data_IF_418273710365
#
_entry.id   IF_418273710365
#
_cell.length_a   1.000
_cell.length_b   1.000
_cell.length_c   1.000
_cell.angle_alpha   90.00
_cell.angle_beta   90.00
_cell.angle_gamma   90.00
#
_symmetry.space_group_name_H-M   'P 1'
#
loop_
_entity.id
_entity.type
_entity.pdbx_description
1 polymer ?
#
# COMPACT_ATOMS: atom_id res chain seq x y z
N UNK A 1 -17.79 -25.41 75.66
CA UNK A 1 -18.84 -26.04 74.71
C UNK A 1 -19.45 -24.37 73.94
N UNK A 2 -19.24 -24.31 72.86
CA UNK A 2 -20.36 -22.99 71.60
C UNK A 2 -19.08 -23.39 70.72
N UNK A 3 -19.83 -23.76 69.67
CA UNK A 3 -19.10 -24.08 67.79
C UNK A 3 -19.27 -22.94 67.45
N UNK A 4 -18.27 -22.50 66.71
CA UNK A 4 -17.92 -21.84 65.68
C UNK A 4 -18.03 -22.13 64.63
N UNK A 5 -18.90 -21.71 63.34
CA UNK A 5 -19.46 -22.13 62.10
C UNK A 5 -17.93 -21.22 61.15
N UNK A 6 -17.95 -22.47 60.55
CA UNK A 6 -16.60 -21.72 59.04
C UNK A 6 -17.58 -21.10 57.88
N UNK A 7 -16.55 -19.67 57.70
CA UNK A 7 -17.46 -18.77 56.60
C UNK A 7 -16.55 -19.31 55.76
N UNK A 8 -16.43 -19.90 54.32
CA UNK A 8 -15.81 -19.62 53.67
C UNK A 8 -15.29 -18.63 52.83
N UNK A 9 -14.14 -17.94 52.32
CA UNK A 9 -13.70 -17.04 51.51
C UNK A 9 -13.61 -17.76 50.01
N UNK A 10 -14.84 -17.65 49.53
CA UNK A 10 -14.72 -17.18 48.02
C UNK A 10 -14.04 -15.94 47.33
N UNK A 11 -12.60 -15.95 47.05
CA UNK A 11 -12.82 -14.67 46.48
C UNK A 11 -11.93 -15.56 45.13
N UNK A 12 -12.93 -14.52 43.97
CA UNK A 12 -13.35 -14.90 42.89
C UNK A 12 -12.26 -14.29 41.58
N UNK A 13 -11.20 -15.48 41.33
CA UNK A 13 -10.25 -14.65 40.18
C UNK A 13 -11.24 -14.28 39.00
N UNK A 14 -11.18 -12.87 39.07
CA UNK A 14 -11.61 -12.48 37.29
C UNK A 14 -10.19 -12.78 36.71
N UNK A 15 -10.23 -13.64 36.12
CA UNK A 15 -9.51 -13.69 34.79
C UNK A 15 -9.86 -11.87 33.56
N UNK A 16 -8.68 -11.32 33.63
CA UNK A 16 -8.84 -9.92 32.93
C UNK A 16 -8.59 -10.83 31.71
N UNK A 17 -9.67 -11.11 30.89
CA UNK A 17 -10.17 -11.42 29.37
C UNK A 17 -9.31 -10.45 28.51
N UNK A 18 -8.33 -10.75 27.96
CA UNK A 18 -7.55 -9.98 26.79
C UNK A 18 -8.17 -9.62 26.16
N UNK A 19 -8.62 -7.87 25.38
CA UNK A 19 -9.20 -7.56 24.45
C UNK A 19 -9.03 -8.34 23.36
N UNK A 20 -9.49 -8.34 21.98
CA UNK A 20 -9.50 -9.84 21.40
C UNK A 20 -7.99 -8.89 20.40
N UNK A 21 -6.92 -9.36 19.81
CA UNK A 21 -6.05 -9.11 19.09
C UNK A 21 -7.26 -8.37 17.57
N UNK A 22 -5.71 -7.63 17.26
CA UNK A 22 -6.82 -6.85 15.98
C UNK A 22 -5.98 -7.70 15.22
N UNK A 23 -7.21 -8.39 14.01
CA UNK A 23 -7.15 -9.00 13.02
C UNK A 23 -5.64 -8.35 11.95
N UNK A 24 -4.59 -9.08 12.00
CA UNK A 24 -3.53 -8.33 11.28
C UNK A 24 -4.17 -8.73 9.89
N UNK A 25 -3.56 -7.69 9.02
CA UNK A 25 -3.80 -6.93 7.89
C UNK A 25 -3.07 -7.89 6.98
N UNK A 26 -4.55 -8.78 6.62
CA UNK A 26 -3.96 -9.16 5.40
C UNK A 26 -3.43 -8.93 4.18
N UNK A 27 -1.97 -9.16 3.74
CA UNK A 27 -1.59 -9.05 2.44
C UNK A 27 -2.33 -9.75 1.25
N UNK A 28 -2.71 -9.37 0.13
CA UNK A 28 -3.44 -10.22 -0.60
C UNK A 28 -2.56 -10.21 -2.19
N UNK A 29 -2.04 -11.07 -2.30
CA UNK A 29 -1.23 -11.40 -3.63
C UNK A 29 -1.82 -12.50 -4.65
N UNK A 30 -1.72 -11.83 -5.85
CA UNK A 30 -2.17 -12.21 -6.63
C UNK A 30 -0.82 -12.56 -8.16
N UNK A 31 -1.29 -14.01 -8.18
CA UNK A 31 -0.07 -14.78 -8.94
C UNK A 31 -0.63 -14.93 -10.56
N UNK A 32 -0.30 -14.69 -11.79
CA UNK A 32 -0.76 -14.50 -12.59
C UNK A 32 -0.46 -16.23 -13.69
N UNK A 33 -1.74 -16.24 -14.40
CA UNK A 33 -1.81 -17.63 -14.75
C UNK A 33 -2.65 -17.02 -16.57
N UNK A 34 -2.45 -16.21 -17.05
CA UNK A 34 -3.29 -15.84 -18.12
C UNK A 34 -2.22 -15.48 -19.35
N UNK A 35 -1.15 -15.25 -18.93
CA UNK A 35 0.27 -15.12 -20.35
C UNK A 35 0.91 -16.37 -20.48
N UNK A 36 0.03 -17.48 -20.56
CA UNK A 36 0.50 -18.49 -20.49
C UNK A 36 2.29 -19.56 -19.78
N UNK A 37 1.40 -19.16 -18.18
CA UNK A 37 2.01 -19.63 -17.81
C UNK A 37 2.57 -20.95 -17.15
N UNK A 38 2.14 -21.76 -17.84
CA UNK A 38 1.87 -23.41 -17.96
C UNK A 38 1.99 -24.00 -19.11
N UNK A 39 2.77 -23.39 -19.90
CA UNK A 39 2.87 -23.46 -21.49
C UNK A 39 4.28 -24.45 -21.28
N UNK A 40 4.43 -25.69 -22.64
CA UNK A 40 5.40 -26.13 -22.47
C UNK A 40 5.76 -27.09 -21.28
N UNK A 41 6.58 -26.87 -20.91
CA UNK A 41 7.50 -27.68 -19.39
C UNK A 41 7.40 -26.83 -18.39
N UNK A 42 6.73 -25.34 -18.25
CA UNK A 42 6.10 -24.52 -17.36
C UNK A 42 5.27 -24.47 -16.29
N UNK A 43 5.52 -24.13 -15.52
CA UNK A 43 4.14 -24.25 -14.32
C UNK A 43 4.31 -23.24 -13.38
N UNK A 44 4.47 -22.23 -13.67
CA UNK A 44 4.85 -20.99 -13.28
C UNK A 44 3.13 -20.50 -12.32
N UNK A 45 2.65 -21.39 -11.47
CA UNK A 45 1.26 -21.14 -10.67
C UNK A 45 1.96 -21.64 -9.29
N UNK A 46 1.17 -21.41 -8.08
CA UNK A 46 0.80 -21.48 -6.67
C UNK A 46 0.39 -22.73 -6.58
N UNK A 47 -1.13 -23.02 -7.54
CA UNK A 47 -1.70 -24.54 -7.26
C UNK A 47 -2.51 -24.45 -8.58
N UNK A 48 -2.69 -25.98 -8.65
CA UNK A 48 -3.50 -26.36 -9.41
C UNK A 48 -5.04 -25.65 -9.17
N UNK A 49 -5.62 -25.54 -7.95
CA UNK A 49 -6.62 -24.93 -7.73
C UNK A 49 -6.82 -23.79 -8.03
N UNK A 50 -7.25 -22.79 -8.70
CA UNK A 50 -7.88 -21.63 -9.29
C UNK A 50 -9.05 -21.08 -9.42
N UNK A 51 -9.33 -19.64 -9.05
CA UNK A 51 -8.12 -18.70 -8.21
C UNK A 51 -8.10 -18.67 -6.58
N UNK A 52 -8.30 -20.26 -5.77
CA UNK A 52 -7.85 -20.23 -4.29
C UNK A 52 -7.37 -21.65 -3.97
N UNK A 53 -6.21 -21.36 -4.13
CA UNK A 53 -5.45 -22.60 -3.89
C UNK A 53 -5.60 -23.27 -2.89
N UNK A 54 -6.00 -22.74 -1.44
CA UNK A 54 -6.88 -23.68 -0.79
C UNK A 54 -7.81 -24.57 -0.45
N UNK A 55 -8.34 -24.87 -1.64
CA UNK A 55 -8.90 -25.80 -1.83
C UNK A 55 -8.71 -27.26 -2.07
N UNK A 56 -7.11 -27.38 -2.44
CA UNK A 56 -6.54 -28.25 -2.58
C UNK A 56 -5.67 -28.84 -1.26
N UNK A 57 -5.47 -27.81 -0.25
CA UNK A 57 -5.56 -27.69 0.88
C UNK A 57 -5.49 -26.54 1.69
N UNK A 58 -6.66 -26.47 2.87
CA UNK A 58 -6.80 -25.11 3.23
C UNK A 58 -6.31 -24.77 4.20
N UNK A 59 -4.75 -25.75 4.78
CA UNK A 59 -4.19 -25.51 5.75
C UNK A 59 -2.37 -25.70 5.68
N UNK A 60 -1.99 -25.78 4.07
CA UNK A 60 -1.09 -26.26 4.08
C UNK A 60 0.47 -26.09 5.08
N UNK A 61 1.33 -27.17 5.25
CA UNK A 61 2.39 -27.07 5.98
C UNK A 61 3.74 -27.52 4.92
N UNK A 62 3.49 -27.84 3.42
CA UNK A 62 4.64 -28.45 3.14
C UNK A 62 4.21 -27.95 1.79
N UNK A 63 5.19 -27.40 0.70
CA UNK A 63 4.93 -27.49 -0.45
C UNK A 63 4.44 -28.23 -1.40
N UNK A 64 4.06 -29.48 -1.26
CA UNK A 64 3.88 -30.67 -1.78
C UNK A 64 2.41 -30.86 -1.29
N UNK A 65 1.72 -29.74 -0.48
CA UNK A 65 -0.18 -29.91 -0.02
C UNK A 65 -0.49 -28.64 -1.25
N UNK A 66 0.19 -28.29 -1.82
CA UNK A 66 -0.28 -27.68 -3.41
C UNK A 66 0.43 -28.40 -4.46
N UNK A 67 -0.03 -27.80 -5.71
CA UNK A 67 0.60 -28.22 -6.86
C UNK A 67 0.65 -27.06 -8.15
N UNK A 68 2.32 -26.80 -8.12
CA UNK A 68 2.20 -25.65 -9.40
C UNK A 68 3.56 -25.53 -8.71
N UNK A 69 5.21 -25.02 -9.56
CA UNK A 69 6.02 -25.10 -9.23
C UNK A 69 6.29 -23.87 -8.50
N UNK A 70 5.44 -22.69 -8.23
CA UNK A 70 5.51 -22.12 -7.17
C UNK A 70 4.94 -21.95 -6.42
N UNK A 71 4.37 -23.58 -5.44
CA UNK A 71 3.61 -23.89 -4.15
C UNK A 71 4.24 -23.58 -3.04
N UNK A 72 5.48 -23.73 -2.90
CA UNK A 72 6.56 -23.06 -1.80
C UNK A 72 6.41 -21.76 -1.31
N UNK A 73 6.11 -21.12 -2.56
CA UNK A 73 6.36 -19.81 -2.18
C UNK A 73 4.88 -19.22 -1.58
N UNK A 74 3.70 -20.01 -2.49
CA UNK A 74 2.90 -19.49 -1.64
C UNK A 74 2.16 -20.28 -0.52
N UNK A 75 3.01 -21.38 -0.25
CA UNK A 75 2.61 -22.22 1.25
C UNK A 75 3.32 -21.63 2.37
N UNK A 76 4.89 -21.07 1.65
CA UNK A 76 5.65 -20.01 3.06
C UNK A 76 4.31 -18.90 3.45
N UNK A 77 4.19 -18.38 2.60
CA UNK A 77 3.38 -17.35 2.67
C UNK A 77 2.32 -17.30 3.73
N UNK A 78 0.71 -17.91 3.18
CA UNK A 78 0.01 -19.16 3.51
C UNK A 78 0.06 -19.41 4.97
N UNK A 79 1.68 -19.94 5.75
CA UNK A 79 2.10 -20.47 7.04
C UNK A 79 2.21 -19.37 7.74
N UNK A 80 2.04 -18.06 7.56
CA UNK A 80 2.59 -17.02 8.38
C UNK A 80 1.34 -16.82 8.81
N UNK A 81 -0.05 -17.21 8.14
CA UNK A 81 -0.86 -16.49 9.11
C UNK A 81 -1.60 -14.56 8.31
N UNK A 82 -0.43 -14.05 7.33
CA UNK A 82 -0.64 -12.60 7.54
C UNK A 82 -0.82 -12.71 6.13
N UNK A 83 -0.74 -13.75 5.00
CA UNK A 83 -1.19 -13.46 3.51
C UNK A 83 -2.63 -14.13 3.06
N UNK A 84 -3.06 -14.02 1.81
CA UNK A 84 -4.09 -14.24 1.12
C UNK A 84 -3.20 -14.19 -0.20
N UNK A 85 -2.90 -16.08 -0.64
CA UNK A 85 -3.06 -15.90 -2.30
C UNK A 85 -3.69 -16.57 -3.22
N UNK A 86 -3.85 -16.16 -4.27
CA UNK A 86 -4.62 -16.23 -4.84
C UNK A 86 -4.14 -16.42 -6.78
N UNK A 87 -4.62 -17.14 -7.56
CA UNK A 87 -3.98 -16.93 -8.94
C UNK A 87 -5.01 -16.12 -9.52
N UNK A 88 -4.59 -15.36 -10.69
CA UNK A 88 -5.37 -15.18 -11.51
C UNK A 88 -5.53 -16.15 -13.13
N UNK A 89 -6.71 -17.06 -13.25
CA UNK A 89 -6.76 -17.96 -14.13
C UNK A 89 -6.59 -17.68 -15.59
N UNK A 90 -6.28 -18.57 -16.66
CA UNK A 90 -6.45 -18.64 -18.00
C UNK A 90 -8.19 -17.92 -18.26
N UNK A 91 -8.39 -17.01 -19.55
CA UNK A 91 -9.36 -16.71 -19.62
C UNK A 91 -9.67 -15.79 -18.80
N UNK A 92 -9.36 -15.04 -18.06
CA UNK A 92 -9.29 -13.58 -17.38
C UNK A 92 -8.52 -12.47 -17.57
N UNK A 93 -8.85 -11.34 -17.35
CA UNK A 93 -8.20 -10.04 -17.99
C UNK A 93 -7.53 -9.33 -16.58
N UNK A 94 -6.13 -9.15 -16.61
CA UNK A 94 -5.32 -8.28 -15.81
C UNK A 94 -6.13 -7.35 -16.25
N UNK A 95 -6.64 -6.54 -14.92
CA UNK A 95 -7.72 -5.55 -14.99
C UNK A 95 -7.27 -4.55 -13.91
N UNK A 96 -7.58 -3.26 -13.62
CA UNK A 96 -7.67 -2.28 -12.42
C UNK A 96 -8.42 -1.21 -12.96
N UNK A 97 -9.41 -1.24 -11.21
CA UNK A 97 -10.34 -0.47 -11.09
C UNK A 97 -11.61 -0.92 -12.08
N UNK A 98 -12.04 -2.34 -11.99
CA UNK A 98 -13.22 -2.45 -13.29
C UNK A 98 -14.51 -3.21 -11.90
N UNK A 99 -13.85 -3.05 -10.84
CA UNK A 99 -15.01 -3.67 -9.65
C UNK A 99 -14.88 -5.34 -9.72
N UNK A 100 -14.13 -5.97 -10.56
CA UNK A 100 -13.90 -7.32 -10.98
C UNK A 100 -13.48 -8.53 -9.24
N UNK A 101 -13.81 -9.55 -9.10
CA UNK A 101 -13.37 -10.06 -7.96
C UNK A 101 -11.83 -10.40 -7.93
N UNK A 102 -11.02 -10.39 -8.76
CA UNK A 102 -9.75 -10.18 -9.17
C UNK A 102 -9.09 -9.84 -9.79
N UNK A 103 -9.91 -7.90 -9.90
CA UNK A 103 -9.44 -7.09 -10.31
C UNK A 103 -8.26 -6.45 -9.45
N UNK A 104 -7.55 -5.73 -9.98
CA UNK A 104 -5.75 -5.76 -9.10
C UNK A 104 -5.88 -4.80 -7.94
N UNK A 105 -7.06 -3.75 -7.93
CA UNK A 105 -7.77 -3.08 -7.09
C UNK A 105 -7.57 -3.57 -5.52
N UNK A 106 -8.32 -5.21 -5.44
CA UNK A 106 -8.45 -5.76 -4.49
C UNK A 106 -7.15 -6.43 -4.24
N UNK A 107 -5.95 -6.36 -4.43
CA UNK A 107 -4.74 -6.68 -4.01
C UNK A 107 -3.97 -5.97 -3.74
N UNK A 108 -2.62 -6.36 -3.02
CA UNK A 108 -1.51 -5.51 -2.50
C UNK A 108 -0.42 -5.48 -3.48
N UNK A 109 -0.34 -7.00 -4.11
CA UNK A 109 1.08 -6.87 -5.11
C UNK A 109 0.22 -8.13 -5.91
N UNK A 110 0.74 -7.88 -7.36
CA UNK A 110 0.56 -8.72 -8.05
C UNK A 110 2.23 -9.39 -8.62
N UNK A 111 2.31 -10.58 -9.10
CA UNK A 111 3.26 -11.62 -9.28
C UNK A 111 3.18 -11.73 -11.05
N UNK A 112 3.57 -11.63 -11.76
CA UNK A 112 3.67 -12.09 -13.58
C UNK A 112 4.77 -12.70 -13.45
N UNK A 113 4.90 -14.31 -13.91
CA UNK A 113 6.24 -14.83 -13.62
C UNK A 113 6.02 -15.63 -14.66
N UNK A 114 7.32 -15.26 -15.67
CA UNK A 114 7.91 -15.47 -17.11
C UNK A 114 6.58 -15.37 -17.99
N UNK A 115 6.37 -14.07 -18.32
CA UNK A 115 5.11 -14.28 -19.54
C UNK A 115 5.56 -14.57 -20.54
N UNK A 116 4.37 -15.47 -21.26
CA UNK A 116 4.55 -16.04 -22.92
C UNK A 116 3.26 -15.90 -23.67
N UNK A 117 3.00 -14.54 -22.77
CA UNK A 117 2.00 -13.99 -24.17
C UNK A 117 2.07 -12.46 -24.02
N UNK A 118 2.17 -11.69 -24.95
CA UNK A 118 2.21 -10.13 -24.35
C UNK A 118 0.68 -9.75 -24.14
N UNK A 119 1.46 -9.02 -23.26
CA UNK A 119 -0.50 -8.00 -22.69
C UNK A 119 -0.48 -7.15 -23.66
N UNK A 120 -1.90 -7.21 -23.49
CA UNK A 120 -3.13 -6.12 -24.44
C UNK A 120 -2.48 -5.19 -23.78
N UNK A 121 -3.20 -3.83 -25.04
CA UNK A 121 -2.73 -2.45 -24.30
C UNK A 121 -3.66 -2.29 -22.74
N UNK A 122 -4.83 -2.68 -22.58
CA UNK A 122 -5.61 -2.48 -21.47
C UNK A 122 -4.95 -3.28 -20.52
N UNK A 123 -4.36 -4.51 -20.38
CA UNK A 123 -3.56 -5.02 -19.74
C UNK A 123 -2.48 -4.16 -19.02
N UNK A 124 -1.59 -3.77 -19.89
CA UNK A 124 -0.52 -3.46 -20.02
C UNK A 124 -0.75 -1.40 -18.84
N UNK A 125 -1.99 -0.95 -19.44
CA UNK A 125 -2.72 0.40 -18.47
C UNK A 125 -3.03 -0.10 -16.96
N UNK A 126 -3.67 -1.49 -16.99
CA UNK A 126 -4.51 -1.76 -15.74
C UNK A 126 -2.82 -2.14 -14.96
N UNK A 127 -1.95 -2.53 -15.02
CA UNK A 127 -0.41 -3.08 -14.36
C UNK A 127 0.42 -1.43 -14.08
N UNK A 128 0.09 -0.55 -15.42
CA UNK A 128 1.28 0.51 -15.17
C UNK A 128 0.34 1.75 -13.60
N UNK A 129 -1.17 1.37 -13.60
CA UNK A 129 -1.95 2.11 -13.03
C UNK A 129 -2.12 1.68 -11.51
N UNK A 130 -1.71 0.08 -11.14
CA UNK A 130 -1.86 -0.28 -10.08
C UNK A 130 -0.53 -0.42 -9.46
N UNK A 131 0.33 0.10 -10.07
CA UNK A 131 1.79 0.28 -9.57
C UNK A 131 1.83 2.05 -9.17
N UNK A 132 1.20 2.54 -10.05
CA UNK A 132 1.49 4.33 -9.77
C UNK A 132 0.32 4.54 -8.36
N UNK A 133 -0.96 3.70 -8.48
CA UNK A 133 -1.48 3.94 -7.47
C UNK A 133 -1.34 3.26 -5.92
N UNK A 134 0.09 2.68 -5.72
CA UNK A 134 0.39 1.65 -4.53
C UNK A 134 0.31 0.61 -4.59
N UNK A 135 0.29 -0.11 -5.49
CA UNK A 135 0.71 -1.53 -5.80
C UNK A 135 1.89 -2.03 -6.11
N UNK A 136 2.63 -3.03 -5.38
CA UNK A 136 3.76 -3.88 -5.60
C UNK A 136 3.29 -4.92 -6.84
N UNK A 137 4.10 -4.73 -7.58
CA UNK A 137 4.81 -5.69 -8.64
C UNK A 137 6.03 -6.13 -8.74
N UNK A 138 5.94 -7.92 -9.04
CA UNK A 138 6.77 -8.76 -8.91
C UNK A 138 7.26 -9.57 -10.49
N UNK A 139 7.91 -8.81 -11.42
CA UNK A 139 8.03 -9.98 -12.26
C UNK A 139 8.71 -10.78 -12.28
N UNK A 140 8.89 -11.96 -12.92
CA UNK A 140 10.12 -13.16 -13.15
C UNK A 140 10.20 -12.96 -14.98
N UNK A 141 11.32 -12.55 -15.24
CA UNK A 141 11.85 -12.67 -16.13
C UNK A 141 12.69 -13.99 -16.65
N UNK A 142 12.72 -14.45 -17.36
CA UNK A 142 13.67 -15.95 -17.93
C UNK A 142 14.93 -15.53 -18.85
N UNK A 143 15.09 -16.18 -19.67
CA UNK A 143 16.31 -15.71 -21.06
C UNK A 143 15.93 -15.32 -22.11
N UNK A 144 16.71 -15.23 -23.18
CA UNK A 144 16.46 -14.99 -24.64
C UNK A 144 16.04 -16.88 -25.32
N UNK A 145 14.74 -17.45 -25.85
CA UNK A 145 14.18 -18.37 -26.11
C UNK A 145 13.55 -19.35 -25.10
N UNK A 146 13.02 -18.12 -24.20
CA UNK A 146 12.25 -18.58 -23.16
C UNK A 146 10.87 -18.70 -23.99
N UNK A 147 10.17 -18.53 -25.22
CA UNK A 147 9.00 -18.98 -25.66
C UNK A 147 8.59 -20.01 -25.41
N UNK A 148 7.74 -20.77 -24.36
CA UNK A 148 7.54 -22.03 -24.12
C UNK A 148 6.18 -22.54 -25.02
N UNK A 149 5.39 -21.28 -25.80
CA UNK A 149 4.14 -21.23 -26.41
C UNK A 149 4.10 -21.21 -28.14
N UNK A 150 5.43 -20.71 -28.45
CA UNK A 150 6.17 -20.85 -30.11
C UNK A 150 5.02 -19.40 -30.02
N UNK A 151 4.37 -18.37 -29.95
CA UNK A 151 4.35 -17.56 -30.53
C UNK A 151 5.38 -16.43 -30.99
N UNK A 152 6.55 -16.65 -30.88
CA UNK A 152 7.22 -15.66 -31.29
C UNK A 152 8.14 -14.49 -30.73
N UNK A 153 7.28 -14.62 -28.86
CA UNK A 153 7.24 -13.59 -27.71
C UNK A 153 8.59 -14.82 -26.72
N UNK A 154 9.87 -14.02 -26.24
CA UNK A 154 10.36 -14.24 -25.41
C UNK A 154 10.12 -13.60 -24.21
N UNK A 155 9.57 -13.74 -22.64
CA UNK A 155 9.54 -13.32 -21.55
C UNK A 155 10.11 -11.70 -21.48
N UNK A 156 11.63 -11.39 -21.20
CA UNK A 156 12.66 -10.44 -21.70
C UNK A 156 11.99 -9.57 -22.49
N UNK A 157 11.35 -9.81 -23.57
CA UNK A 157 10.48 -9.23 -24.93
C UNK A 157 9.53 -8.49 -23.97
N UNK A 158 8.46 -9.40 -23.74
CA UNK A 158 7.01 -9.23 -23.22
C UNK A 158 7.44 -7.83 -22.09
N UNK A 159 8.41 -8.58 -20.84
CA UNK A 159 8.20 -7.51 -20.12
C UNK A 159 9.07 -5.91 -20.60
N UNK A 160 9.95 -5.92 -21.79
CA UNK A 160 10.26 -4.84 -22.59
C UNK A 160 9.10 -4.02 -23.28
N UNK A 161 8.63 -4.77 -23.14
CA UNK A 161 6.98 -3.74 -24.13
C UNK A 161 6.06 -3.71 -23.00
N UNK A 162 6.54 -4.01 -22.05
CA UNK A 162 5.57 -3.04 -21.06
C UNK A 162 6.33 -1.81 -20.36
N UNK A 163 7.97 -2.28 -20.87
CA UNK A 163 8.37 -0.68 -19.97
C UNK A 163 8.38 0.77 -20.92
N UNK A 164 8.27 0.17 -22.37
CA UNK A 164 8.50 0.89 -23.40
C UNK A 164 7.28 0.98 -24.13
N UNK A 165 6.08 0.51 -23.75
CA UNK A 165 4.74 0.21 -23.97
C UNK A 165 3.55 0.08 -23.84
N UNK A 166 3.19 1.19 -22.62
CA UNK A 166 1.90 0.18 -21.71
C UNK A 166 1.06 1.48 -21.51
N UNK A 167 1.31 2.38 -22.50
CA UNK A 167 0.18 3.78 -22.41
C UNK A 167 -0.30 4.24 -21.30
N UNK A 168 0.54 4.65 -20.08
CA UNK A 168 0.57 5.22 -19.00
C UNK A 168 1.68 6.23 -18.99
N UNK A 169 3.06 5.42 -18.96
CA UNK A 169 4.25 5.98 -19.68
C UNK A 169 5.41 5.44 -20.13
N UNK A 170 5.31 6.00 -21.60
CA UNK A 170 6.10 4.93 -22.01
C UNK A 170 8.14 5.45 -22.26
N UNK A 171 8.18 6.06 -20.79
CA UNK A 171 9.43 6.25 -20.82
C UNK A 171 10.29 4.85 -20.31
N UNK A 172 9.93 4.30 -19.59
CA UNK A 172 11.10 3.67 -18.71
C UNK A 172 10.66 3.67 -17.59
N UNK A 173 9.09 3.88 -17.06
CA UNK A 173 9.01 3.85 -15.74
C UNK A 173 9.32 4.11 -14.36
N UNK A 174 10.41 2.78 -14.71
CA UNK A 174 10.80 1.68 -13.70
C UNK A 174 11.98 1.91 -13.87
N UNK A 175 12.77 2.39 -15.02
CA UNK A 175 14.32 2.76 -14.88
C UNK A 175 15.24 1.69 -15.08
N UNK A 176 14.75 0.60 -16.03
CA UNK A 176 15.62 -0.68 -16.30
C UNK A 176 14.87 -1.38 -17.63
N UNK A 177 16.14 -2.02 -18.15
CA UNK A 177 15.17 -2.89 -19.45
C UNK A 177 15.79 -4.39 -18.95
N UNK A 178 15.34 -5.12 -19.74
CA UNK A 178 15.85 -6.59 -19.56
C UNK A 178 16.70 -6.86 -20.50
N UNK A 179 17.90 -7.59 -20.11
CA UNK A 179 19.08 -7.58 -21.40
C UNK A 179 18.56 -8.98 -22.32
N UNK A 180 18.58 -9.21 -23.21
CA UNK A 180 18.33 -10.43 -24.07
C UNK A 180 19.46 -10.95 -24.48
N UNK A 181 19.45 -11.97 -23.41
CA UNK A 181 20.58 -13.05 -23.02
C UNK A 181 19.93 -14.63 -22.64
N UNK A 182 21.02 -15.26 -22.88
CA UNK A 182 21.11 -16.45 -22.35
C UNK A 182 22.28 -16.60 -21.34
N UNK A 183 22.06 -16.87 -20.04
CA UNK A 183 22.97 -17.34 -18.99
C UNK A 183 22.79 -18.29 -18.42
N UNK A 184 23.40 -19.37 -19.03
CA UNK A 184 23.18 -20.89 -18.78
C UNK A 184 23.51 -20.97 -17.24
N UNK A 185 24.65 -20.76 -16.48
CA UNK A 185 24.38 -20.43 -15.47
C UNK A 185 25.42 -19.70 -14.65
N UNK A 186 24.79 -19.51 -13.04
CA UNK A 186 25.92 -18.46 -12.52
C UNK A 186 25.12 -18.20 -11.15
N UNK A 187 26.14 -17.60 -10.47
CA UNK A 187 25.67 -17.64 -8.65
C UNK A 187 25.88 -16.50 -8.50
N UNK A 188 25.03 -15.13 -8.47
CA UNK A 188 24.51 -13.83 -8.39
C UNK A 188 24.58 -13.69 -6.83
N UNK A 189 25.84 -12.58 -6.90
CA UNK A 189 25.63 -11.94 -5.17
C UNK A 189 24.99 -10.98 -5.09
N UNK A 190 25.05 -10.56 -3.93
CA UNK A 190 23.71 -9.75 -3.44
C UNK A 190 24.98 -8.54 -2.84
N UNK A 191 24.48 -7.54 -3.09
CA UNK A 191 25.10 -5.84 -2.71
C UNK A 191 25.17 -5.89 -1.45
N UNK A 192 26.23 -5.17 -0.63
CA UNK A 192 26.38 -4.80 0.92
C UNK A 192 25.52 -3.73 1.35
N UNK A 193 24.40 -4.05 1.70
CA UNK A 193 23.28 -3.34 2.07
C UNK A 193 22.59 -3.93 3.09
N UNK A 194 23.03 -3.32 4.66
CA UNK A 194 22.56 -4.16 6.00
C UNK A 194 20.70 -3.12 6.13
N UNK A 195 20.45 -2.18 5.15
CA UNK A 195 19.06 -1.59 5.73
C UNK A 195 18.02 -2.17 4.74
N UNK A 196 18.63 -2.86 2.94
CA UNK A 196 17.60 -2.87 2.37
C UNK A 196 16.63 -4.30 3.23
N UNK A 197 15.65 -3.97 3.15
CA UNK A 197 14.31 -4.55 3.48
C UNK A 197 14.49 -6.32 2.57
N UNK A 198 15.01 -6.38 1.40
CA UNK A 198 14.58 -7.18 0.24
C UNK A 198 16.14 -8.16 0.73
N UNK A 199 17.25 -7.93 1.13
CA UNK A 199 18.16 -8.51 1.26
C UNK A 199 18.39 -9.14 2.91
N UNK A 200 17.58 -8.35 4.04
CA UNK A 200 17.21 -8.42 5.30
C UNK A 200 15.98 -8.63 5.84
N UNK A 201 15.61 -9.08 5.23
CA UNK A 201 13.47 -9.47 5.72
C UNK A 201 13.38 -10.39 6.96
N UNK A 202 12.15 -10.21 6.68
CA UNK A 202 11.62 -11.53 8.26
C UNK A 202 11.83 -12.47 7.81
N UNK A 203 12.26 -12.99 6.50
CA UNK A 203 12.45 -14.13 5.99
C UNK A 203 13.68 -15.08 5.59
N UNK A 204 14.53 -13.64 6.10
CA UNK A 204 16.06 -14.18 5.98
C UNK A 204 16.70 -13.51 5.46
N UNK A 205 18.23 -13.87 5.65
CA UNK A 205 19.01 -12.53 5.28
C UNK A 205 19.78 -13.44 3.40
N UNK A 206 19.41 -12.82 2.76
CA UNK A 206 19.75 -12.69 0.92
C UNK A 206 21.40 -12.10 1.01
N UNK A 207 22.48 -13.40 0.69
CA UNK A 207 23.81 -13.25 0.06
C UNK A 207 24.02 -13.52 -1.31
N UNK A 208 23.28 -14.54 -1.59
CA UNK A 208 23.18 -15.25 -3.33
C UNK A 208 21.84 -15.43 -3.70
N UNK A 209 21.91 -15.64 -5.16
CA UNK A 209 20.70 -16.53 -5.85
C UNK A 209 21.62 -17.52 -7.02
N UNK A 210 21.04 -17.93 -7.88
CA UNK A 210 21.33 -18.70 -9.10
C UNK A 210 20.93 -18.25 -10.23
N UNK A 211 21.60 -18.28 -11.08
CA UNK A 211 20.91 -18.74 -12.31
C UNK A 211 20.86 -19.81 -13.19
N UNK A 212 20.60 -21.04 -13.91
CA UNK A 212 19.69 -21.77 -14.41
C UNK A 212 19.19 -21.50 -16.06
N UNK A 213 19.98 -20.46 -17.16
CA UNK A 213 19.39 -20.14 -18.10
C UNK A 213 18.52 -18.70 -18.30
N UNK A 214 19.45 -18.02 -17.16
CA UNK A 214 18.62 -16.92 -16.77
C UNK A 214 18.68 -15.41 -17.54
N UNK A 215 18.32 -14.20 -17.54
CA UNK A 215 19.30 -12.54 -18.24
C UNK A 215 19.61 -11.83 -17.05
N UNK A 216 19.87 -11.24 -17.28
CA UNK A 216 20.11 -9.52 -16.51
C UNK A 216 19.42 -8.23 -17.13
N UNK A 217 19.60 -7.30 -16.14
CA UNK A 217 19.20 -6.01 -16.28
C UNK A 217 20.05 -4.64 -16.19
N UNK A 218 19.91 -4.06 -17.32
CA UNK A 218 20.28 -2.95 -17.27
C UNK A 218 19.86 -1.52 -16.94
N UNK A 219 20.60 -0.75 -16.21
CA UNK A 219 19.70 -0.10 -14.67
C UNK A 219 19.77 1.56 -15.59
N UNK A 220 18.97 2.29 -15.55
CA UNK A 220 18.65 3.29 -16.04
C UNK A 220 18.50 4.58 -15.49
N UNK A 221 19.29 5.16 -14.24
CA UNK A 221 18.64 5.78 -13.46
C UNK A 221 18.28 7.26 -13.71
N UNK A 222 18.94 7.84 -15.17
CA UNK A 222 18.60 9.13 -15.48
C UNK A 222 16.82 8.51 -15.68
N UNK A 223 16.00 7.43 -16.28
CA UNK A 223 14.77 7.49 -16.53
C UNK A 223 14.04 7.10 -15.12
N UNK A 224 14.78 6.63 -14.09
CA UNK A 224 14.06 6.39 -12.62
C UNK A 224 15.02 6.56 -11.55
N UNK A 225 15.69 7.42 -10.55
CA UNK A 225 15.90 7.35 -9.75
C UNK A 225 15.85 7.04 -8.64
N UNK A 226 14.96 5.85 -8.29
CA UNK A 226 14.64 5.10 -7.63
C UNK A 226 15.35 3.61 -7.94
N UNK A 227 15.60 3.00 -9.25
CA UNK A 227 16.17 2.21 -9.44
C UNK A 227 17.54 1.22 -8.60
N UNK A 228 17.58 0.54 -8.44
CA UNK A 228 18.16 -0.51 -7.72
C UNK A 228 18.91 -1.92 -8.02
N UNK A 229 19.62 -1.87 -8.11
CA UNK A 229 20.58 -3.97 -8.44
C UNK A 229 20.56 -4.21 -7.17
N UNK A 230 20.07 -4.95 -6.89
CA UNK A 230 20.35 -5.44 -5.37
C UNK A 230 20.87 -6.88 -5.37
N UNK A 231 20.94 -7.70 -6.40
CA UNK A 231 21.98 -8.64 -6.99
C UNK A 231 22.70 -8.48 -8.33
N UNK A 232 24.24 -8.81 -8.61
CA UNK A 232 24.60 -9.32 -9.54
C UNK A 232 25.30 -10.33 -9.87
N UNK A 233 25.91 -10.57 -11.37
CA UNK A 233 26.62 -11.38 -11.83
C UNK A 233 27.69 -12.07 -10.95
N UNK A 234 27.84 -13.13 -10.75
CA UNK A 234 28.71 -13.10 -9.70
C UNK A 234 30.62 -12.90 -10.01
N UNK A 235 30.77 -12.16 -11.42
CA UNK A 235 31.92 -11.81 -12.19
C UNK A 235 31.77 -10.06 -12.29
N UNK A 236 30.67 -9.46 -11.91
CA UNK A 236 30.36 -8.10 -11.59
C UNK A 236 30.54 -7.51 -10.83
N UNK A 237 31.01 -6.15 -10.78
CA UNK A 237 30.98 -5.42 -9.60
C UNK A 237 29.52 -4.82 -9.76
N UNK A 238 28.61 -4.55 -8.38
CA UNK A 238 27.41 -3.26 -8.72
C UNK A 238 27.48 -2.13 -9.65
N UNK A 239 26.46 -1.85 -10.31
CA UNK A 239 26.72 -0.98 -11.16
C UNK A 239 25.36 -0.58 -11.91
N UNK A 240 25.24 -0.30 -13.41
CA UNK A 240 23.89 -0.05 -14.15
C UNK A 240 24.19 -0.80 -14.96
N UNK A 241 24.98 -2.63 -15.24
CA UNK A 241 24.59 -3.54 -16.07
C UNK A 241 24.80 -4.64 -15.44
N UNK A 242 24.57 -5.70 -15.58
CA UNK A 242 24.62 -7.12 -15.13
C UNK A 242 23.47 -7.28 -14.14
N UNK A 243 22.76 -6.65 -13.35
CA UNK A 243 22.26 -6.79 -12.57
C UNK A 243 21.06 -8.03 -12.43
N UNK A 244 20.80 -8.86 -11.58
CA UNK A 244 20.06 -10.00 -11.79
C UNK A 244 18.77 -9.92 -10.70
N UNK A 245 18.65 -8.92 -9.70
CA UNK A 245 17.71 -8.65 -9.24
C UNK A 245 17.31 -7.41 -9.08
N UNK A 246 16.34 -6.78 -9.63
CA UNK A 246 15.85 -4.98 -9.47
C UNK A 246 14.85 -4.57 -8.58
N UNK A 247 15.27 -3.30 -8.08
CA UNK A 247 14.25 -2.99 -7.33
C UNK A 247 13.85 -1.78 -8.27
N UNK A 248 12.31 -1.04 -7.84
CA UNK A 248 12.31 0.37 -8.62
C UNK A 248 11.07 0.37 -7.74
N UNK A 249 10.52 1.70 -8.30
CA UNK A 249 9.16 2.49 -7.42
C UNK A 249 8.64 2.93 -8.77
N UNK A 250 7.62 3.37 -8.89
CA UNK A 250 6.44 3.83 -9.48
C UNK A 250 5.12 4.88 -9.40
N UNK A 251 5.26 6.09 -9.11
CA UNK A 251 4.30 6.42 -8.60
C UNK A 251 4.06 6.28 -7.05
N UNK A 252 2.95 5.63 -5.94
CA UNK A 252 3.26 5.36 -4.96
C UNK A 252 3.53 3.82 -4.53
N UNK A 253 3.87 3.00 -5.76
CA UNK A 253 4.09 1.83 -5.68
C UNK A 253 4.92 1.52 -5.85
N UNK A 254 5.53 0.27 -5.35
CA UNK A 254 7.17 -0.71 -5.77
C UNK A 254 6.99 -1.43 -6.59
N UNK A 255 8.17 -1.62 -7.53
CA UNK A 255 8.78 -2.72 -8.49
C UNK A 255 9.46 -3.80 -8.28
N UNK A 256 9.63 -5.21 -7.86
CA UNK A 256 10.85 -5.82 -8.27
C UNK A 256 10.89 -6.72 -9.70
N UNK A 257 11.94 -7.16 -9.94
CA UNK A 257 12.65 -7.86 -10.95
C UNK A 257 13.26 -9.32 -10.89
N UNK A 258 12.77 -10.28 -11.40
CA UNK A 258 13.95 -11.21 -10.73
C UNK A 258 14.51 -11.85 -11.98
N UNK A 259 15.68 -12.04 -12.82
CA UNK A 259 16.00 -12.56 -14.61
C UNK A 259 16.17 -14.52 -14.95
N UNK A 260 15.37 -14.58 -13.61
CA UNK A 260 15.27 -16.42 -14.03
C UNK A 260 14.32 -16.73 -13.36
N UNK A 261 13.49 -17.59 -13.81
CA UNK A 261 12.27 -18.28 -13.30
C UNK A 261 13.18 -19.46 -12.66
N UNK A 262 13.65 -20.06 -12.76
CA UNK A 262 14.28 -21.84 -11.75
C UNK A 262 14.64 -21.46 -10.46
N UNK A 263 15.10 -19.98 -10.34
CA UNK A 263 15.23 -19.87 -8.76
C UNK A 263 14.34 -20.00 -7.73
N UNK A 264 13.22 -19.63 -8.44
CA UNK A 264 11.22 -19.29 -8.09
C UNK A 264 10.41 -20.72 -8.13
N UNK A 265 11.02 -21.50 -8.71
CA UNK A 265 11.17 -22.87 -8.73
C UNK A 265 11.33 -23.94 -7.72
N UNK A 266 10.02 -24.31 -7.48
CA UNK A 266 10.31 -25.61 -6.13
C UNK A 266 10.56 -27.04 -6.98
N UNK A 267 9.84 -27.36 -7.44
CA UNK A 267 9.24 -28.81 -8.26
C UNK A 267 8.69 -29.55 -7.88
N UNK A 268 7.25 -28.85 -7.06
CA UNK A 268 6.01 -29.43 -7.14
C UNK A 268 4.57 -29.26 -7.92
N UNK A 269 5.51 -29.04 -8.99
CA UNK A 269 4.44 -28.61 -10.75
C UNK A 269 3.42 -30.27 -11.18
N UNK A 270 2.90 -30.16 -12.00
CA UNK A 270 2.36 -30.99 -12.62
C UNK A 270 2.49 -32.07 -13.16
N UNK A 271 2.13 -33.02 -13.04
CA UNK A 271 3.09 -34.32 -14.17
C UNK A 271 3.22 -34.13 -15.11
N UNK A 272 4.32 -34.49 -15.86
CA UNK A 272 4.74 -34.34 -17.18
C UNK A 272 5.87 -33.32 -17.40
N UNK A 273 6.14 -32.31 -16.20
CA UNK A 273 6.52 -30.99 -16.32
C UNK A 273 8.43 -31.03 -15.81
N UNK A 274 9.64 -31.48 -16.44
CA UNK A 274 10.40 -31.03 -15.66
C UNK A 274 10.97 -29.98 -15.07
N UNK A 275 11.06 -29.62 -14.06
CA UNK A 275 11.51 -28.63 -13.60
C UNK A 275 12.54 -28.72 -12.92
N UNK A 276 13.22 -27.01 -12.33
CA UNK A 276 14.39 -26.76 -11.61
C UNK A 276 13.75 -26.73 -9.99
N UNK A 277 14.29 -27.52 -9.24
CA UNK A 277 14.24 -26.67 -7.94
C UNK A 277 15.23 -25.80 -7.64
N UNK A 278 14.99 -24.62 -7.80
CA UNK A 278 15.45 -23.94 -7.29
C UNK A 278 16.12 -23.15 -6.12
N UNK A 279 14.22 -23.05 -5.52
CA UNK A 279 13.56 -22.08 -4.28
C UNK A 279 14.28 -22.55 -2.94
N UNK A 280 14.61 -24.10 -2.81
CA UNK A 280 15.35 -24.88 -2.28
C UNK A 280 16.52 -24.95 -2.10
N UNK A 281 17.45 -24.76 -3.08
CA UNK A 281 18.36 -24.80 -3.44
C UNK A 281 19.62 -24.71 -2.49
N UNK A 282 20.14 -25.35 -1.61
CA UNK A 282 21.23 -25.03 -0.50
C UNK A 282 22.56 -24.01 -0.50
N UNK A 283 22.56 -23.67 -2.02
CA UNK A 283 23.99 -22.96 -2.68
C UNK A 283 23.54 -21.44 -2.84
N UNK A 284 22.02 -20.81 -2.76
CA UNK A 284 21.40 -20.02 -2.89
C UNK A 284 20.25 -19.66 -1.39
N UNK A 285 20.05 -17.96 -1.59
CA UNK A 285 19.07 -17.89 -0.59
C UNK A 285 17.50 -17.51 -1.15
N UNK A 286 16.92 -18.36 -2.30
CA UNK A 286 16.01 -17.72 -3.18
C UNK A 286 14.76 -17.94 -2.55
N UNK A 287 14.19 -18.68 -1.72
CA UNK A 287 13.58 -18.63 -0.82
C UNK A 287 13.21 -17.08 -0.21
N UNK A 288 14.29 -17.09 0.72
CA UNK A 288 14.48 -15.47 1.36
C UNK A 288 14.54 -14.36 0.06
N UNK A 289 14.96 -14.36 -1.17
CA UNK A 289 14.44 -13.10 -1.67
C UNK A 289 13.23 -13.01 -2.21
N UNK A 290 12.82 -14.32 -2.79
CA UNK A 290 11.46 -13.90 -2.93
C UNK A 290 10.42 -13.73 -1.89
N UNK A 291 10.43 -14.12 -0.79
CA UNK A 291 9.24 -13.84 0.19
C UNK A 291 10.05 -12.33 1.10
N UNK A 292 11.29 -12.15 0.67
CA UNK A 292 11.11 -10.25 1.33
C UNK A 292 11.14 -9.21 0.54
N UNK A 293 11.42 -9.72 -1.34
CA UNK A 293 10.24 -8.87 -2.43
C UNK A 293 9.19 -9.03 -1.74
N UNK A 294 8.24 -9.82 -1.92
CA UNK A 294 6.67 -9.82 -1.97
C UNK A 294 6.19 -9.39 -0.87
N UNK A 295 6.80 -9.63 0.66
CA UNK A 295 7.20 -8.51 1.65
C UNK A 295 6.79 -7.13 1.82
N UNK A 296 7.68 -6.78 0.52
CA UNK A 296 8.02 -5.73 0.65
C UNK A 296 7.31 -4.79 -0.70
N UNK A 297 7.12 -5.63 -1.33
CA UNK A 297 6.10 -5.39 -2.41
C UNK A 297 4.61 -5.04 -1.93
N UNK A 298 4.47 -5.96 -0.84
CA UNK A 298 2.82 -6.03 -0.24
C UNK A 298 2.61 -4.83 0.81
N UNK A 299 3.69 -3.94 1.27
CA UNK A 299 3.57 -3.40 2.77
C UNK A 299 3.93 -3.73 3.65
N UNK A 300 4.50 -5.27 4.00
CA UNK A 300 4.85 -5.45 5.13
C UNK A 300 6.16 -5.50 5.43
N UNK A 301 6.90 -4.84 4.97
CA UNK A 301 8.64 -4.39 5.18
C UNK A 301 8.80 -3.25 6.26
N UNK A 302 9.11 -3.30 7.44
CA UNK A 302 9.30 -1.83 7.92
C UNK A 302 10.51 -1.19 7.03
N UNK A 303 10.79 -1.30 6.10
CA UNK A 303 11.12 0.11 5.33
C UNK A 303 10.41 0.21 4.75
N UNK A 304 9.40 1.87 5.25
CA UNK A 304 9.57 2.15 4.60
C UNK A 304 10.55 2.90 3.13
N UNK A 305 10.26 2.83 1.77
CA UNK A 305 11.14 3.81 1.41
C UNK A 305 11.64 5.00 1.65
N UNK A 306 12.59 6.17 1.29
CA UNK A 306 12.92 6.97 2.36
C UNK A 306 11.61 8.07 1.44
N UNK A 307 10.03 7.87 1.66
CA UNK A 307 9.20 8.67 1.77
C UNK A 307 8.95 9.29 3.32
N UNK A 308 9.13 10.53 3.44
CA UNK A 308 9.04 11.67 3.74
C UNK A 308 8.10 11.45 5.30
N UNK A 309 7.23 10.00 5.62
CA UNK A 309 7.05 10.15 6.76
C UNK A 309 7.33 10.33 8.08
N UNK A 310 7.85 11.59 8.33
CA UNK A 310 7.96 11.87 10.22
C UNK A 310 6.60 11.77 10.49
N UNK A 311 6.44 10.89 11.53
CA UNK A 311 5.58 11.27 12.49
C UNK A 311 4.65 12.17 12.83
N UNK A 312 3.63 13.02 13.00
CA UNK A 312 3.76 14.48 13.66
C UNK A 312 2.08 15.20 13.01
N UNK A 313 1.85 16.43 13.75
CA UNK A 313 1.17 17.28 13.57
C UNK A 313 1.45 18.34 12.21
N UNK A 314 0.92 18.28 10.96
CA UNK A 314 1.30 18.99 10.54
C UNK A 314 0.61 20.65 9.58
N UNK A 315 -0.34 21.21 10.76
CA UNK A 315 -0.68 22.01 11.03
C UNK A 315 -0.11 22.96 11.56
N UNK A 316 0.45 23.90 11.12
CA UNK A 316 0.58 25.30 11.80
C UNK A 316 -0.58 25.99 13.05
N UNK A 317 -0.19 26.59 13.82
CA UNK A 317 -1.58 27.23 14.28
C UNK A 317 -2.49 26.63 14.71
N UNK A 318 -2.61 24.76 15.31
CA UNK A 318 -3.35 24.25 15.32
C UNK A 318 -4.81 24.83 15.82
N UNK A 319 -4.98 25.39 17.35
CA UNK A 319 -5.39 25.99 18.28
C UNK A 319 -5.71 27.63 18.36
N UNK A 320 -5.01 28.17 17.10
CA UNK A 320 -5.30 29.46 16.98
C UNK A 320 -4.51 30.28 18.04
N UNK A 321 -3.71 29.75 19.04
CA UNK A 321 -3.35 30.79 19.77
C UNK A 321 -1.96 32.05 19.24
N UNK A 322 -1.72 31.69 18.27
CA UNK A 322 -1.16 32.70 17.52
C UNK A 322 -1.83 33.61 16.50
N UNK A 323 -3.31 34.06 16.59
CA UNK A 323 -3.76 34.50 16.56
C UNK A 323 -4.32 34.21 14.80
N UNK A 324 -4.58 34.64 13.83
CA UNK A 324 -4.68 34.47 12.19
C UNK A 324 -3.24 34.43 11.74
N UNK A 325 -2.17 33.62 12.20
CA UNK A 325 -0.89 33.10 11.78
C UNK A 325 -0.75 32.13 11.43
N UNK A 326 -0.53 31.74 10.28
CA UNK A 326 -0.80 30.59 8.99
C UNK A 326 -2.52 30.29 8.80
N UNK A 327 -3.30 31.27 8.93
CA UNK A 327 -4.89 30.87 8.72
C UNK A 327 -5.39 31.82 7.53
N UNK A 328 -5.78 31.78 6.56
CA UNK A 328 -6.78 32.46 5.87
C UNK A 328 -8.04 32.74 6.38
N UNK A 329 -8.58 33.84 7.10
CA UNK A 329 -9.81 34.18 7.32
C UNK A 329 -10.70 34.82 7.19
N UNK A 330 -11.85 35.01 7.22
CA UNK A 330 -12.52 36.39 7.43
C UNK A 330 -12.29 37.65 8.41
N UNK A 331 -12.34 38.44 8.59
CA UNK A 331 -12.00 39.32 9.54
C UNK A 331 -12.57 39.03 10.74
N UNK A 332 -12.35 39.33 11.64
CA UNK A 332 -12.81 39.13 13.00
C UNK A 332 -12.74 37.44 13.84
N UNK A 333 -12.97 36.42 12.62
CA UNK A 333 -12.94 34.70 12.74
C UNK A 333 -12.52 34.39 14.24
N UNK A 334 -10.70 34.56 14.08
CA UNK A 334 -9.89 34.46 14.69
C UNK A 334 -9.81 35.37 15.54
N UNK A 335 -10.03 35.30 16.95
CA UNK A 335 -10.09 36.14 18.07
C UNK A 335 -9.95 35.31 19.29
N UNK A 336 -9.98 36.31 20.72
CA UNK A 336 -10.05 35.83 21.60
C UNK A 336 -11.83 36.46 22.22
N UNK A 337 -12.14 35.38 22.54
CA UNK A 337 -14.32 35.44 22.10
C UNK A 337 -14.97 35.56 23.86
N UNK A 338 -13.64 35.01 24.51
CA UNK A 338 -13.31 35.09 26.07
C UNK A 338 -15.06 34.54 26.44
N UNK A 339 -16.14 34.80 27.47
CA UNK A 339 -17.28 34.23 27.63
C UNK A 339 -18.15 33.86 26.75
N UNK A 340 -18.34 35.00 25.68
CA UNK A 340 -19.38 35.11 24.98
C UNK A 340 -18.84 33.73 23.77
N UNK A 341 -18.07 33.00 23.11
CA UNK A 341 -17.57 31.86 22.83
C UNK A 341 -16.02 31.27 23.84
N UNK A 342 -16.06 30.44 24.21
CA UNK A 342 -14.90 29.87 25.06
C UNK A 342 -14.69 28.94 23.83
N UNK A 343 -12.78 29.50 24.17
CA UNK A 343 -12.11 28.24 23.46
C UNK A 343 -12.40 26.98 24.06
N UNK A 344 -12.03 26.38 23.33
CA UNK A 344 -12.36 24.53 23.64
C UNK A 344 -10.32 24.37 24.49
N UNK A 345 -9.65 24.77 24.37
CA UNK A 345 -8.56 24.95 25.02
C UNK A 345 -7.63 26.23 24.74
N UNK A 346 -6.58 26.77 25.52
CA UNK A 346 -6.39 27.94 25.47
C UNK A 346 -7.18 29.23 25.67
N UNK A 347 -6.70 30.49 24.94
CA UNK A 347 -7.54 31.84 24.88
C UNK A 347 -8.36 32.16 23.17
N UNK A 348 -7.83 31.96 22.39
CA UNK A 348 -8.48 31.93 20.76
C UNK A 348 -8.95 30.90 19.99
N UNK A 349 -9.60 30.64 19.50
CA UNK A 349 -10.67 29.84 18.38
C UNK A 349 -10.93 30.55 17.25
N UNK A 350 -11.57 30.30 16.28
CA UNK A 350 -12.38 30.42 15.09
C UNK A 350 -14.03 30.66 15.35
N UNK A 351 -14.19 31.88 15.48
CA UNK A 351 -15.76 31.57 14.71
C UNK A 351 -16.04 32.18 14.51
N UNK A 352 -17.05 31.46 13.47
CA UNK A 352 -17.58 32.05 12.52
C UNK A 352 -19.11 32.29 12.70
N UNK A 353 -19.76 33.31 11.84
CA UNK A 353 -21.00 33.39 11.88
C UNK A 353 -20.98 33.91 13.26
N UNK A 354 -22.59 33.48 13.84
CA UNK A 354 -23.05 34.12 15.02
C UNK A 354 -23.93 35.74 15.32
N UNK A 355 -24.36 35.99 13.80
CA UNK A 355 -24.73 37.59 13.81
C UNK A 355 -25.83 37.67 14.29
N UNK A 356 -26.68 36.90 13.92
CA UNK A 356 -28.20 36.77 13.37
C UNK A 356 -28.58 37.66 12.38
N UNK A 357 -27.58 37.49 11.24
CA UNK A 357 -28.37 38.11 9.77
C UNK A 357 -27.17 37.97 9.01
N UNK A 358 -27.51 37.85 7.34
CA UNK A 358 -27.14 36.75 6.44
C UNK A 358 -25.61 37.02 6.73
N UNK A 359 -24.85 36.26 6.41
CA UNK A 359 -23.46 36.46 7.07
C UNK A 359 -22.75 35.03 6.12
N UNK A 360 -21.63 35.29 5.90
CA UNK A 360 -20.37 34.31 5.28
C UNK A 360 -19.01 34.32 6.04
N UNK A 361 -18.53 33.39 7.15
CA UNK A 361 -17.36 33.67 7.70
C UNK A 361 -16.40 32.23 6.82
N UNK A 362 -15.32 32.54 6.59
CA UNK A 362 -14.25 31.66 6.05
C UNK A 362 -12.55 31.78 6.84
N UNK A 363 -12.78 30.14 6.83
CA UNK A 363 -11.04 29.84 7.91
C UNK A 363 -10.60 29.14 6.54
N UNK A 364 -9.39 29.05 6.61
CA UNK A 364 -8.59 27.60 5.70
C UNK A 364 -7.46 27.94 5.85
N UNK A 365 -6.04 26.30 6.31
CA UNK A 365 -5.24 26.30 5.64
C UNK A 365 -4.45 25.18 4.70
N UNK A 366 -3.88 25.63 3.95
CA UNK A 366 -3.31 24.71 3.08
C UNK A 366 -1.70 23.57 3.45
N UNK A 367 -1.98 22.83 3.70
CA UNK A 367 -0.81 21.38 4.33
C UNK A 367 -0.39 20.46 3.15
N UNK A 368 0.55 20.30 3.15
CA UNK A 368 1.56 19.24 2.09
C UNK A 368 1.85 18.38 2.90
N UNK A 369 1.04 16.89 2.95
CA UNK A 369 1.27 15.82 3.69
C UNK A 369 2.22 14.91 2.79
N UNK A 370 2.82 14.00 3.83
CA UNK A 370 3.82 13.40 2.98
C UNK A 370 3.42 12.24 2.24
N UNK A 371 4.44 11.35 1.47
CA UNK A 371 3.62 10.05 1.06
C UNK A 371 4.41 9.30 1.83
N UNK A 372 3.59 8.32 1.75
CA UNK A 372 4.02 7.21 2.50
C UNK A 372 3.95 6.70 4.43
N UNK A 373 2.90 7.30 3.64
CA UNK A 373 2.40 7.47 6.25
C UNK A 373 1.44 6.60 5.91
N UNK A 374 1.27 5.56 7.22
CA UNK A 374 -0.26 4.22 7.65
C UNK A 374 -1.43 5.11 7.35
N UNK A 375 -1.08 6.16 8.09
CA UNK A 375 -2.42 7.94 8.63
C UNK A 375 -2.52 8.77 8.43
N UNK A 376 -3.29 8.69 7.72
CA UNK A 376 -3.65 10.70 7.58
C UNK A 376 -5.20 11.26 7.87
N UNK A 377 -4.62 11.85 9.48
CA UNK A 377 -6.19 12.06 9.88
C UNK A 377 -6.36 13.53 10.49
N UNK A 378 -7.58 14.26 9.81
CA UNK A 378 -7.87 15.63 10.43
C UNK A 378 -8.90 15.47 11.05
N UNK A 379 -8.65 16.25 12.36
CA UNK A 379 -9.51 16.47 13.42
C UNK A 379 -9.60 18.07 13.87
N UNK A 380 -10.78 18.06 14.03
CA UNK A 380 -10.96 19.48 15.05
C UNK A 380 -12.01 19.18 15.98
N UNK A 381 -12.24 20.53 16.95
CA UNK A 381 -13.02 20.57 17.92
C UNK A 381 -14.59 21.70 17.38
N UNK A 382 -15.02 21.11 17.37
CA UNK A 382 -16.48 21.78 16.71
C UNK A 382 -17.57 22.24 18.28
N UNK A 383 -17.86 23.39 18.71
CA UNK A 383 -19.21 23.87 19.21
C UNK A 383 -20.38 24.91 18.15
N UNK A 384 -21.23 24.37 18.89
CA UNK A 384 -22.45 24.95 17.55
C UNK A 384 -23.39 25.43 18.61
N UNK A 385 -23.55 26.60 18.73
CA UNK A 385 -24.58 27.62 19.33
C UNK A 385 -25.91 28.37 18.60
N UNK A 386 -27.21 28.55 19.02
CA UNK A 386 -27.82 29.05 17.85
C UNK A 386 -29.01 29.15 18.89
N UNK A 387 -29.85 30.23 18.15
CA UNK A 387 -31.17 30.84 18.74
C UNK A 387 -32.60 30.37 17.86
N UNK A 388 -31.95 29.57 16.64
CA UNK A 388 -33.00 28.68 15.75
C UNK A 388 -33.46 27.59 16.94
N UNK A 389 -34.84 27.59 16.66
CA UNK A 389 -35.83 26.62 17.41
C UNK A 389 -36.51 25.52 16.03
N UNK A 390 -36.66 24.80 16.23
CA UNK A 390 -37.25 23.76 15.40
C UNK A 390 -36.38 22.64 13.98
N UNK A 391 -36.45 22.13 12.93
CA UNK A 391 -36.09 21.04 12.64
C UNK A 391 -35.53 21.37 11.22
N UNK A 392 -35.44 22.59 10.87
CA UNK A 392 -34.89 22.85 9.38
C UNK A 392 -33.53 23.66 9.89
N UNK A 393 -32.40 23.45 8.56
CA UNK A 393 -31.51 23.49 8.58
C UNK A 393 -30.78 24.88 8.28
N UNK A 394 -31.16 26.05 8.74
CA UNK A 394 -31.27 27.44 8.01
C UNK A 394 -29.34 27.81 7.96
N UNK A 395 -28.94 27.44 8.90
CA UNK A 395 -27.35 27.93 8.89
C UNK A 395 -26.67 26.78 8.84
N UNK A 396 -25.45 26.95 8.17
CA UNK A 396 -24.74 25.98 7.92
C UNK A 396 -23.20 25.75 7.64
N UNK A 397 -22.58 24.98 8.43
CA UNK A 397 -21.11 24.94 8.28
C UNK A 397 -20.53 23.95 7.35
N UNK A 398 -20.13 24.36 6.37
CA UNK A 398 -19.36 22.84 4.90
C UNK A 398 -17.76 22.86 5.64
N UNK A 399 -17.43 21.95 5.66
CA UNK A 399 -16.03 21.72 6.00
C UNK A 399 -15.36 20.53 4.62
N UNK A 400 -14.18 21.16 4.23
CA UNK A 400 -13.44 20.55 2.79
C UNK A 400 -12.03 20.49 3.04
N UNK A 401 -11.49 19.28 1.73
CA UNK A 401 -10.11 19.08 1.69
C UNK A 401 -9.96 19.33 0.13
N UNK A 402 -9.85 20.34 -0.43
CA UNK A 402 -9.57 20.56 -1.36
C UNK A 402 -10.92 21.22 -2.15
N UNK A 403 -11.49 20.20 -3.29
CA UNK A 403 -12.75 20.55 -3.51
C UNK A 403 -14.22 19.06 -2.85
N UNK A 404 -13.45 18.52 -2.17
CA UNK A 404 -13.91 17.34 -1.73
C UNK A 404 -14.78 18.02 -0.28
N UNK A 405 -16.27 17.80 -0.03
CA UNK A 405 -16.85 18.24 1.53
C UNK A 405 -16.69 16.63 2.17
N UNK A 406 -16.44 17.10 2.92
CA UNK A 406 -16.13 16.01 4.35
C UNK A 406 -17.04 16.15 5.15
N UNK A 407 -18.22 17.10 5.24
CA UNK A 407 -18.88 17.34 6.02
C UNK A 407 -19.68 18.58 5.96
N UNK A 408 -20.78 18.50 6.47
CA UNK A 408 -21.87 19.48 6.66
C UNK A 408 -22.68 19.75 7.99
N UNK A 409 -22.29 20.64 8.67
CA UNK A 409 -23.21 21.00 9.88
C UNK A 409 -23.75 21.92 10.12
N UNK A 410 -25.14 21.96 10.65
CA UNK A 410 -25.95 22.73 10.63
C UNK A 410 -26.27 23.43 11.95
N UNK A 411 -27.24 24.35 12.30
CA UNK A 411 -27.96 24.52 13.42
C UNK A 411 -28.90 23.53 14.17
N UNK A 412 -29.19 22.57 13.31
CA UNK A 412 -29.86 21.57 14.04
C UNK A 412 -28.83 20.35 14.99
N UNK A 413 -27.32 20.59 14.67
CA UNK A 413 -26.06 19.61 14.95
C UNK A 413 -26.05 20.43 16.71
N UNK A 414 -26.43 21.41 16.61
CA UNK A 414 -26.31 22.24 18.28
C UNK A 414 -26.19 21.21 19.27
N UNK A 415 -25.09 21.02 20.63
CA UNK A 415 -24.68 20.57 21.32
C UNK A 415 -24.22 21.10 22.30
N UNK A 416 -24.67 20.57 23.92
CA UNK A 416 -23.57 21.21 25.09
C UNK A 416 -22.24 20.61 24.92
N UNK A 417 -21.34 21.88 24.52
CA UNK A 417 -19.77 22.11 24.89
C UNK A 417 -19.35 21.10 23.08
N UNK A 418 -18.36 21.26 23.41
CA UNK A 418 -17.29 20.57 22.37
C UNK A 418 -17.36 19.61 21.87
N UNK A 419 -17.27 19.23 19.94
CA UNK A 419 -17.68 18.14 20.27
C UNK A 419 -16.50 17.60 19.12
N UNK A 420 -15.60 16.63 19.57
CA UNK A 420 -14.08 16.33 17.92
C UNK A 420 -14.89 15.47 16.80
N UNK A 421 -14.85 16.27 15.79
CA UNK A 421 -14.92 15.73 14.92
C UNK A 421 -13.27 15.11 13.89
N UNK A 422 -13.53 14.28 13.02
CA UNK A 422 -12.69 13.49 12.51
C UNK A 422 -12.52 12.83 11.17
N UNK A 423 -11.51 12.66 10.55
CA UNK A 423 -11.74 12.56 8.79
C UNK A 423 -10.18 11.62 8.58
N UNK A 424 -10.46 10.56 7.33
CA UNK A 424 -9.15 10.39 6.90
C UNK A 424 -8.98 11.11 5.28
N UNK A 425 -7.60 11.98 5.40
CA UNK A 425 -7.16 12.68 4.58
C UNK A 425 -6.12 11.27 3.32
N UNK A 426 -6.18 10.41 3.20
CA UNK A 426 -5.58 9.07 3.18
C UNK A 426 -5.49 9.18 1.34
N UNK A 427 -6.46 9.69 0.68
CA UNK A 427 -6.95 10.29 -0.44
C UNK A 427 -5.60 11.02 -1.38
N UNK A 428 -5.04 12.20 -0.36
CA UNK A 428 -4.56 13.45 -0.10
C UNK A 428 -3.01 13.19 -0.12
N UNK A 429 -2.47 11.75 0.08
CA UNK A 429 -1.12 11.40 0.75
C UNK A 429 -0.42 11.81 -0.25
N UNK A 430 0.72 12.65 -0.09
CA UNK A 430 1.95 13.02 -1.23
C UNK A 430 1.68 14.30 -1.66
N UNK A 431 0.10 15.17 -1.63
CA UNK A 431 -0.33 16.10 -2.23
C UNK A 431 -0.11 17.52 -1.07
N UNK A 432 -0.66 18.27 -1.43
CA UNK A 432 -1.08 19.61 -0.76
C UNK A 432 -2.46 19.82 -1.06
N UNK A 433 -3.21 20.17 -0.26
CA UNK A 433 -4.65 20.19 0.16
C UNK A 433 -4.94 21.05 1.20
N UNK A 434 -5.59 22.25 0.70
CA UNK A 434 -6.41 23.17 1.73
C UNK A 434 -7.74 22.39 2.56
N UNK A 435 -7.51 22.38 3.53
CA UNK A 435 -8.64 22.27 4.59
C UNK A 435 -9.41 23.94 4.42
N UNK A 436 -10.42 23.92 4.85
CA UNK A 436 -11.44 24.99 4.76
C UNK A 436 -12.76 24.27 5.70
N UNK A 437 -13.20 25.41 5.97
CA UNK A 437 -14.28 25.69 6.93
C UNK A 437 -14.51 26.95 6.33
N UNK A 438 -16.13 26.88 5.94
CA UNK A 438 -17.63 27.83 5.29
C UNK A 438 -18.47 28.25 6.32
N UNK A 439 -18.22 29.03 7.17
CA UNK A 439 -19.64 29.23 7.73
C UNK A 439 -20.53 30.07 6.79
N UNK A 440 -22.02 30.11 6.88
CA UNK A 440 -23.18 30.60 6.37
C UNK A 440 -24.21 30.75 7.30
N UNK A 441 -24.87 32.34 7.15
CA UNK A 441 -25.73 32.12 8.10
C UNK A 441 -26.91 32.61 7.35
N UNK A 442 -27.70 32.38 7.68
CA UNK A 442 -29.16 33.20 7.51
C UNK A 442 -29.72 34.45 8.02
N UNK A 443 -31.18 34.81 7.65
CA UNK A 443 -31.20 36.59 7.90
C UNK A 443 -31.76 36.83 8.91
N UNK A 444 -31.87 35.57 10.22
CA UNK A 444 -32.96 35.96 10.93
C UNK A 444 -32.46 35.59 12.78
N UNK A 445 -32.05 34.42 12.77
CA UNK A 445 -31.64 33.79 14.49
C UNK A 445 -29.83 33.68 14.24
N UNK A 446 -29.22 33.72 15.32
CA UNK A 446 -27.92 33.15 15.00
C UNK A 446 -27.64 31.77 15.33
N UNK A 447 -26.68 31.25 14.67
CA UNK A 447 -26.02 30.26 14.51
C UNK A 447 -24.11 30.34 14.77
N UNK A 448 -23.92 30.58 15.47
CA UNK A 448 -22.17 30.10 16.12
C UNK A 448 -21.72 29.16 15.64
N UNK A 449 -20.14 28.91 14.55
CA UNK A 449 -19.76 27.63 14.66
C UNK A 449 -18.37 28.05 15.05
N UNK A 450 -17.90 27.44 16.42
CA UNK A 450 -17.14 27.67 16.92
C UNK A 450 -15.98 26.56 16.84
N UNK A 451 -14.94 26.42 16.20
CA UNK A 451 -13.63 25.84 15.74
C UNK A 451 -12.59 25.79 16.33
N UNK A 452 -11.96 24.56 17.10
CA UNK A 452 -10.79 25.29 18.29
C UNK A 452 -9.76 23.55 17.70
N UNK A 453 -8.39 23.69 18.20
CA UNK A 453 -7.58 22.74 18.22
C UNK A 453 -7.92 21.69 17.06
N UNK A 454 -7.51 22.08 15.73
CA UNK A 454 -7.56 21.62 14.54
C UNK A 454 -6.34 20.62 14.17
N UNK A 455 -5.95 19.69 13.95
CA UNK A 455 -5.10 18.91 13.87
C UNK A 455 -4.92 17.63 12.92
N UNK A 456 -4.14 17.64 11.54
CA UNK A 456 -3.39 16.85 10.98
C UNK A 456 -2.20 15.97 10.99
N UNK A 457 -2.46 15.00 11.73
CA UNK A 457 -1.77 13.78 12.00
C UNK A 457 -1.77 12.27 11.25
N UNK A 458 -0.37 12.64 10.93
CA UNK A 458 0.44 11.77 9.84
C UNK A 458 1.21 10.74 11.14
N UNK A 459 1.18 9.34 10.72
CA UNK A 459 2.19 8.52 11.17
C UNK A 459 2.14 6.92 10.01
#
# INVERSE_FOLDING_TARGET
>A
MKRLIPFAVVALFAGLLAAPAHAAVVHRVLFDNTKAETAGNADWIVGTSQPDPTAQNSAPQKETDWTGALSAWGVALQKTGQYSVKTLPPGNTISYGTGGALDLQNFDEFVLPEPNVVLSASEKSAVMRFVQNGGGLFLISDHTGSDRNNDGWDSPEIINDLMTNNGVDNTDPFGFSVDLKNISSDHPVAISDATNPVLNGAFGKVKHSLIANGTTFTLKPADNASVKGLAYLSTSSPGNSNAFFVTSTFGSGRVAIWGDSSPADDGTGQSGNTLYNGWTDSTADNAALGLNATAWLAGSGTTTPPGNCTAGQLLANPGFESGATAWTASSGVIGQHGTDEPAHAGTWSAWLDGYGSAHTDTVSQTVTLPSGCSAYTFSFWLHIDTAETGTTAYDKLTVKAGSTTLATYSNLNAASGYQQRSFSLSAYAGQSVTLSFSGVEGSQLQTSFVVDDAAVSVS
#
